data_IF_596116409167
#
_entry.id   IF_596116409167
#
_cell.length_a   1.000
_cell.length_b   1.000
_cell.length_c   1.000
_cell.angle_alpha   90.00
_cell.angle_beta   90.00
_cell.angle_gamma   90.00
#
_symmetry.space_group_name_H-M   'P 1'
#
loop_
_entity.id
_entity.type
_entity.pdbx_description
1 polymer ?
#
# COMPACT_ATOMS: atom_id res chain seq x y z
N UNK A 1 15.57 -9.97 -7.56
CA UNK A 1 14.82 -10.15 -6.85
C UNK A 1 14.39 -9.04 -5.50
N UNK A 2 13.83 -7.89 -5.50
CA UNK A 2 13.80 -6.95 -4.32
C UNK A 2 13.75 -7.49 -2.95
N UNK A 3 13.95 -8.55 -2.73
CA UNK A 3 14.06 -9.34 -1.51
C UNK A 3 15.28 -9.85 -0.58
N UNK A 4 16.17 -10.45 -1.65
CA UNK A 4 17.53 -10.81 -1.82
C UNK A 4 18.50 -10.62 -2.68
N UNK A 5 18.59 -9.82 -3.53
CA UNK A 5 19.31 -8.99 -4.40
C UNK A 5 19.70 -10.50 -5.69
N UNK A 6 19.28 -11.52 -5.70
CA UNK A 6 19.77 -12.36 -6.39
C UNK A 6 19.05 -12.27 -7.63
N UNK A 7 19.50 -12.40 -8.88
CA UNK A 7 18.99 -12.44 -10.32
C UNK A 7 17.77 -13.16 -10.30
N UNK A 8 16.50 -12.51 -10.41
CA UNK A 8 15.17 -13.06 -10.98
C UNK A 8 14.82 -12.91 -12.33
N UNK A 9 14.80 -13.68 -13.06
CA UNK A 9 14.58 -13.79 -14.64
C UNK A 9 13.34 -14.96 -14.84
N UNK A 10 12.14 -13.70 -15.34
CA UNK A 10 10.94 -14.47 -16.05
C UNK A 10 11.38 -14.64 -17.50
N UNK A 11 10.28 -15.66 -17.86
CA UNK A 11 9.57 -15.60 -19.32
C UNK A 11 9.02 -14.70 -19.91
N UNK A 12 8.88 -14.88 -21.07
CA UNK A 12 7.50 -13.81 -21.85
C UNK A 12 6.43 -14.60 -21.47
N UNK A 13 6.19 -15.36 -21.13
CA UNK A 13 4.87 -16.39 -20.13
C UNK A 13 4.68 -15.81 -18.50
N UNK A 14 5.81 -15.20 -17.95
CA UNK A 14 5.57 -14.91 -16.49
C UNK A 14 6.49 -15.91 -15.83
N UNK A 15 6.71 -17.41 -16.12
CA UNK A 15 7.25 -18.02 -15.74
C UNK A 15 8.67 -17.79 -15.05
N UNK A 16 8.76 -18.15 -14.01
CA UNK A 16 10.41 -17.99 -12.82
C UNK A 16 11.38 -19.07 -13.59
N UNK A 17 12.37 -18.37 -14.02
CA UNK A 17 13.23 -19.10 -14.80
C UNK A 17 14.47 -19.40 -13.74
N UNK A 18 14.36 -18.21 -12.67
CA UNK A 18 15.91 -18.32 -11.65
C UNK A 18 14.83 -19.62 -10.52
N UNK A 19 15.83 -20.73 -10.37
CA UNK A 19 15.42 -21.82 -9.91
C UNK A 19 16.07 -21.52 -8.12
N UNK A 20 15.68 -21.69 -7.34
CA UNK A 20 15.80 -21.90 -5.89
C UNK A 20 14.78 -21.20 -4.69
N UNK A 21 15.12 -21.19 -3.47
CA UNK A 21 13.95 -20.70 -2.46
C UNK A 21 14.87 -19.57 -2.33
N UNK A 22 13.72 -18.09 -2.53
CA UNK A 22 14.31 -16.84 -1.89
C UNK A 22 14.23 -16.60 -0.26
N UNK A 23 15.41 -16.73 0.40
CA UNK A 23 15.69 -16.35 1.39
C UNK A 23 16.15 -15.22 1.64
N UNK A 24 15.20 -14.63 2.62
CA UNK A 24 15.54 -12.87 2.51
C UNK A 24 15.10 -12.28 4.17
N UNK A 25 15.82 -11.25 4.54
CA UNK A 25 15.36 -10.58 6.17
C UNK A 25 14.29 -9.31 5.37
N UNK A 26 13.29 -9.75 6.16
CA UNK A 26 12.36 -8.72 5.62
C UNK A 26 12.39 -7.35 6.81
N UNK A 27 13.18 -7.29 7.37
CA UNK A 27 13.05 -5.83 8.49
C UNK A 27 14.86 -5.09 7.93
N UNK A 28 14.77 -4.03 8.00
CA UNK A 28 15.89 -3.40 7.60
C UNK A 28 16.80 -3.61 9.01
N UNK A 29 18.12 -3.51 7.95
CA UNK A 29 19.56 -3.44 9.28
C UNK A 29 19.14 -2.39 10.00
N UNK A 30 19.60 -2.40 11.55
CA UNK A 30 19.58 -0.76 12.70
C UNK A 30 20.53 -0.70 13.37
N UNK A 31 20.92 0.59 13.61
CA UNK A 31 22.41 0.35 14.28
C UNK A 31 21.43 0.38 15.52
N UNK A 32 22.02 -1.33 16.57
CA UNK A 32 21.95 -1.24 17.82
C UNK A 32 23.15 -1.27 18.59
N UNK A 33 22.79 -1.05 20.08
CA UNK A 33 23.61 -1.10 21.10
C UNK A 33 24.16 -2.00 21.92
N UNK A 34 25.00 -2.52 21.32
CA UNK A 34 25.63 -4.00 22.22
C UNK A 34 26.46 -3.42 23.39
N UNK A 35 25.97 -4.43 24.15
CA UNK A 35 26.33 -4.44 25.62
C UNK A 35 27.97 -4.76 25.90
N UNK A 36 28.84 -3.86 25.84
CA UNK A 36 30.02 -3.72 25.79
C UNK A 36 30.93 -3.55 24.85
N UNK A 37 30.45 -3.33 23.67
CA UNK A 37 31.12 -3.53 22.37
C UNK A 37 30.82 -2.21 21.24
N UNK A 38 29.86 -0.91 21.77
CA UNK A 38 29.61 -0.11 20.68
C UNK A 38 28.08 -0.40 20.54
N UNK A 39 28.42 0.07 18.91
CA UNK A 39 27.01 -0.14 18.11
C UNK A 39 27.47 -1.33 17.07
N UNK A 40 26.43 -2.25 16.77
CA UNK A 40 26.43 -3.11 15.78
C UNK A 40 25.26 -2.83 15.08
N UNK A 41 25.67 -3.30 13.38
CA UNK A 41 24.52 -3.31 12.63
C UNK A 41 23.46 -4.70 12.85
N UNK A 42 22.25 -5.00 12.80
CA UNK A 42 21.70 -6.02 13.25
C UNK A 42 20.29 -5.63 12.51
N UNK A 43 19.69 -6.68 11.84
CA UNK A 43 18.25 -6.86 11.15
C UNK A 43 17.15 -6.81 11.92
N UNK A 44 16.37 -6.15 12.01
CA UNK A 44 14.75 -5.83 13.17
C UNK A 44 14.35 -7.01 12.77
N UNK A 45 14.52 -8.20 11.83
CA UNK A 45 13.64 -9.32 11.64
C UNK A 45 13.93 -10.47 12.91
N UNK A 46 15.82 -10.61 12.87
CA UNK A 46 16.29 -11.98 13.56
C UNK A 46 17.18 -11.17 14.39
N UNK A 47 17.49 -9.54 14.24
CA UNK A 47 18.54 -9.36 15.18
C UNK A 47 19.99 -10.02 15.02
N UNK A 48 19.61 -10.90 13.38
CA UNK A 48 21.04 -10.81 12.24
C UNK A 48 21.89 -10.37 12.19
N UNK A 49 23.05 -10.37 11.96
CA UNK A 49 24.38 -9.41 11.41
C UNK A 49 23.98 -9.00 10.25
N UNK A 50 24.87 -7.79 9.42
CA UNK A 50 24.44 -7.87 8.38
C UNK A 50 25.40 -8.57 7.22
N UNK A 51 25.38 -9.19 6.48
CA UNK A 51 25.85 -10.32 5.57
C UNK A 51 25.31 -11.51 5.85
N UNK A 52 24.82 -12.18 7.20
CA UNK A 52 23.91 -13.37 7.27
C UNK A 52 22.95 -13.61 6.32
N UNK A 53 22.74 -14.90 6.03
CA UNK A 53 21.55 -15.75 5.03
C UNK A 53 20.66 -14.83 5.93
N UNK A 54 19.53 -14.71 4.90
CA UNK A 54 18.07 -14.23 5.02
C UNK A 54 17.42 -15.15 6.61
N UNK A 55 16.37 -14.84 7.26
CA UNK A 55 15.60 -15.00 8.16
C UNK A 55 14.27 -15.63 7.57
N UNK A 56 13.71 -15.57 6.61
CA UNK A 56 11.95 -15.89 6.09
C UNK A 56 12.77 -16.55 4.43
N UNK A 57 11.58 -17.57 4.19
CA UNK A 57 12.12 -17.84 2.85
C UNK A 57 10.43 -17.81 2.45
N UNK A 58 10.57 -17.05 0.86
CA UNK A 58 9.24 -17.44 0.25
C UNK A 58 9.36 -18.23 -0.33
N UNK A 59 8.15 -19.04 -0.73
CA UNK A 59 8.27 -20.94 -1.00
C UNK A 59 7.88 -20.75 -2.12
N UNK A 60 6.88 -20.10 -3.08
CA UNK A 60 7.24 -20.32 -4.33
C UNK A 60 8.36 -19.05 -5.29
N UNK A 61 9.36 -18.74 -5.02
CA UNK A 61 10.01 -18.27 -5.13
C UNK A 61 10.72 -16.76 -5.07
N UNK A 62 11.39 -16.10 -5.80
CA UNK A 62 11.24 -14.68 -6.08
C UNK A 62 10.55 -13.84 -6.20
N UNK A 63 11.15 -12.60 -5.71
CA UNK A 63 9.83 -11.38 -6.64
C UNK A 63 10.55 -10.26 -6.86
N UNK A 64 9.96 -9.44 -7.89
CA UNK A 64 10.18 -7.60 -8.16
C UNK A 64 9.15 -6.81 -8.07
N UNK A 65 9.36 -6.00 -7.63
CA UNK A 65 8.89 -4.69 -8.11
C UNK A 65 9.05 -3.70 -9.14
N UNK A 66 9.43 -4.07 -10.55
CA UNK A 66 9.95 -3.43 -11.51
C UNK A 66 8.99 -2.93 -12.04
N UNK A 67 7.64 -3.06 -12.22
CA UNK A 67 6.77 -2.93 -12.91
C UNK A 67 6.16 -1.46 -12.07
N UNK A 68 6.40 -1.36 -10.58
CA UNK A 68 6.45 -0.02 -10.03
C UNK A 68 6.76 1.38 -11.15
N UNK A 69 7.90 0.94 -11.24
CA UNK A 69 8.67 1.97 -12.50
C UNK A 69 8.92 1.87 -14.19
N UNK A 70 8.09 0.75 -14.45
CA UNK A 70 8.94 0.51 -16.00
C UNK A 70 7.26 0.18 -16.95
N UNK A 71 6.08 -0.12 -15.69
CA UNK A 71 4.56 -0.41 -16.14
C UNK A 71 4.03 0.92 -16.50
N UNK A 72 3.81 1.43 -17.71
CA UNK A 72 3.11 2.67 -17.87
C UNK A 72 1.61 2.53 -18.52
N UNK A 73 0.97 1.40 -18.52
CA UNK A 73 -0.32 0.54 -19.44
C UNK A 73 -1.02 0.98 -18.50
N UNK A 74 -2.39 0.82 -18.63
CA UNK A 74 -3.78 0.37 -18.08
C UNK A 74 -3.81 2.12 -17.31
N UNK A 75 -3.16 3.12 -16.90
CA UNK A 75 -3.47 4.01 -16.00
C UNK A 75 -4.77 5.21 -16.93
N UNK A 76 -5.42 5.46 -15.44
CA UNK A 76 -7.16 5.92 -15.60
C UNK A 76 -6.65 7.13 -15.15
N UNK A 77 -7.35 8.36 -15.53
CA UNK A 77 -7.39 9.48 -14.88
C UNK A 77 -9.20 9.66 -14.71
N UNK A 78 -8.77 10.33 -13.47
CA UNK A 78 -10.26 10.98 -12.76
C UNK A 78 -10.96 12.06 -13.71
N UNK A 79 -12.34 12.05 -14.05
CA UNK A 79 -12.57 12.94 -14.82
C UNK A 79 -12.79 14.53 -14.22
N UNK A 80 -13.30 15.46 -14.87
CA UNK A 80 -13.72 16.30 -14.19
C UNK A 80 -15.03 16.26 -13.64
N UNK A 81 -15.55 17.14 -12.46
CA UNK A 81 -16.99 17.25 -12.05
C UNK A 81 -17.90 17.41 -13.44
N UNK A 82 -18.93 16.64 -13.30
CA UNK A 82 -20.17 17.05 -13.95
C UNK A 82 -20.70 18.19 -13.92
N UNK A 83 -21.20 19.10 -14.64
CA UNK A 83 -22.00 20.69 -14.19
C UNK A 83 -23.10 20.16 -13.39
N UNK A 84 -23.49 20.59 -12.85
CA UNK A 84 -24.10 20.50 -11.28
C UNK A 84 -25.98 21.39 -12.44
N UNK A 85 -26.61 20.29 -12.72
CA UNK A 85 -28.01 21.14 -12.74
C UNK A 85 -28.51 22.41 -12.04
N UNK A 86 -28.76 23.38 -12.47
CA UNK A 86 -29.24 24.66 -11.64
C UNK A 86 -30.69 24.32 -11.10
N UNK A 87 -30.80 23.17 -10.65
CA UNK A 87 -32.00 23.25 -9.78
C UNK A 87 -32.18 22.46 -8.57
N UNK A 88 -30.87 22.02 -7.50
CA UNK A 88 -30.65 21.51 -6.95
C UNK A 88 -30.25 22.24 -5.67
N UNK A 89 -31.24 22.02 -4.38
CA UNK A 89 -31.40 22.82 -3.41
C UNK A 89 -29.82 22.75 -2.85
N UNK A 90 -29.51 24.29 -2.55
CA UNK A 90 -28.10 23.98 -1.76
C UNK A 90 -28.19 23.32 -0.83
N UNK A 91 -27.90 21.90 -0.46
CA UNK A 91 -28.43 20.81 0.31
C UNK A 91 -27.05 21.77 1.37
N UNK A 92 -27.14 21.85 2.74
CA UNK A 92 -26.29 22.57 3.70
C UNK A 92 -25.68 21.20 4.08
N UNK A 93 -25.70 19.83 3.73
CA UNK A 93 -25.04 18.36 3.59
C UNK A 93 -24.47 18.28 2.49
N UNK A 94 -23.65 19.19 1.50
CA UNK A 94 -22.83 18.66 0.75
C UNK A 94 -21.90 17.86 1.15
N UNK A 95 -22.10 16.55 1.46
CA UNK A 95 -20.96 15.64 1.76
C UNK A 95 -20.10 15.82 2.01
N UNK A 96 -18.58 16.09 2.17
CA UNK A 96 -17.25 16.75 1.75
C UNK A 96 -16.91 15.64 0.67
N UNK A 97 -16.31 16.10 -0.25
CA UNK A 97 -15.95 14.96 -1.53
C UNK A 97 -14.71 14.24 -0.82
N UNK A 98 -14.60 14.23 0.27
CA UNK A 98 -12.79 13.53 1.02
C UNK A 98 -13.27 11.92 0.97
N UNK A 99 -12.28 11.14 0.47
CA UNK A 99 -12.41 9.90 0.60
C UNK A 99 -11.09 9.38 1.08
N UNK A 100 -10.75 7.78 2.31
CA UNK A 100 -9.77 7.49 2.88
C UNK A 100 -9.21 6.50 1.68
N UNK A 101 -8.06 6.52 1.17
CA UNK A 101 -7.61 5.36 0.69
C UNK A 101 -6.77 4.11 0.59
N UNK A 102 -6.90 3.01 1.01
CA UNK A 102 -5.95 2.27 1.18
C UNK A 102 -5.58 0.90 0.44
N UNK A 103 -4.80 -0.09 -0.17
CA UNK A 103 -4.79 -1.06 -1.02
C UNK A 103 -3.74 -2.10 -0.18
N UNK A 104 -4.05 -2.85 -0.48
CA UNK A 104 -3.45 -4.49 -0.25
C UNK A 104 -2.96 -5.02 -1.19
N UNK A 105 -1.55 -4.88 -1.45
CA UNK A 105 -0.61 -5.60 -2.93
C UNK A 105 0.03 -6.93 -2.32
N UNK A 106 -0.31 -7.58 -3.47
CA UNK A 106 0.89 -9.14 -3.41
C UNK A 106 1.88 -9.15 -4.54
N UNK A 107 2.94 -10.24 -4.29
CA UNK A 107 3.84 -10.21 -5.49
C UNK A 107 3.25 -11.24 -6.70
N UNK A 108 3.24 -11.05 -7.44
CA UNK A 108 2.75 -12.23 -8.67
C UNK A 108 4.46 -12.16 -9.71
N UNK A 109 4.36 -13.02 -10.73
CA UNK A 109 5.30 -13.01 -11.93
C UNK A 109 5.03 -11.50 -12.20
N UNK A 110 3.84 -10.54 -12.47
CA UNK A 110 4.10 -9.50 -13.46
C UNK A 110 4.51 -8.08 -12.45
N UNK A 111 4.93 -8.28 -11.14
CA UNK A 111 5.15 -7.80 -9.93
C UNK A 111 4.82 -7.66 -8.45
N UNK A 112 4.64 -6.17 -8.39
CA UNK A 112 3.87 -5.95 -7.45
C UNK A 112 2.51 -5.21 -7.40
N UNK A 113 1.26 -6.21 -7.28
CA UNK A 113 0.21 -5.96 -7.91
C UNK A 113 -0.93 -5.95 -6.72
N UNK A 114 -1.93 -5.53 -7.58
CA UNK A 114 -3.47 -5.34 -6.42
C UNK A 114 -4.06 -6.04 -5.94
N UNK A 115 -4.58 -6.46 -4.70
CA UNK A 115 -5.21 -7.70 -4.20
C UNK A 115 -6.14 -7.55 -3.57
N UNK A 116 -6.31 -6.21 -2.86
CA UNK A 116 -7.95 -5.53 -1.54
C UNK A 116 -7.73 -4.37 -1.51
N UNK A 117 -8.88 -3.50 -1.84
CA UNK A 117 -8.74 -2.28 -2.26
C UNK A 117 -9.94 -1.65 -0.72
N UNK A 118 -9.75 -0.68 -0.58
CA UNK A 118 -11.03 -0.40 0.75
C UNK A 118 -10.61 1.09 0.90
N UNK A 119 -12.17 1.95 0.81
CA UNK A 119 -12.39 3.02 0.44
C UNK A 119 -13.62 3.79 1.51
N UNK A 120 -13.07 4.68 2.46
CA UNK A 120 -14.31 5.11 3.58
C UNK A 120 -14.04 6.45 3.12
N UNK A 121 -15.89 7.23 3.38
CA UNK A 121 -15.82 8.49 4.01
C UNK A 121 -15.32 9.00 4.50
N UNK A 122 -15.48 10.58 4.58
CA UNK A 122 -15.71 11.37 5.96
C UNK A 122 -16.74 10.71 7.18
N UNK A 123 -18.32 10.59 7.22
CA UNK A 123 -18.18 9.46 8.00
C UNK A 123 -17.73 8.27 8.32
N UNK A 124 -16.23 8.02 8.48
CA UNK A 124 -16.07 6.84 7.91
C UNK A 124 -16.77 5.24 7.92
N UNK A 125 -17.53 5.50 7.02
CA UNK A 125 -18.43 3.98 6.94
C UNK A 125 -17.44 3.30 5.58
N UNK A 126 -17.37 2.22 5.17
CA UNK A 126 -17.11 2.05 4.10
C UNK A 126 -17.75 1.61 3.24
N UNK A 127 -17.27 2.64 1.87
CA UNK A 127 -18.22 2.52 0.32
C UNK A 127 -17.56 1.37 -0.41
N UNK A 128 -16.15 0.95 -0.45
CA UNK A 128 -15.76 0.46 -1.14
C UNK A 128 -14.45 -0.98 -0.35
N UNK A 129 -14.74 -1.99 -0.33
CA UNK A 129 -14.66 -3.33 0.69
C UNK A 129 -13.98 -4.52 -0.21
N UNK A 130 -13.20 -4.43 -1.10
CA UNK A 130 -12.99 -5.31 -1.84
C UNK A 130 -11.76 -6.24 -2.31
N UNK A 131 -12.00 -7.22 -2.21
CA UNK A 131 -10.71 -8.14 -2.60
C UNK A 131 -10.41 -8.15 -4.41
N UNK A 132 -9.32 -8.03 -5.58
CA UNK A 132 -9.19 -7.86 -6.14
C UNK A 132 -8.58 -8.87 -6.95
N UNK A 133 -8.38 -9.97 -8.05
CA UNK A 133 -7.76 -11.20 -8.74
C UNK A 133 -6.70 -10.34 -9.44
N UNK A 134 -5.41 -10.44 -9.05
CA UNK A 134 -3.94 -9.97 -9.67
C UNK A 134 -4.64 -10.78 -11.22
N UNK A 135 -3.55 -9.90 -12.16
CA UNK A 135 -3.46 -10.47 -13.19
C UNK A 135 -2.73 -11.43 -13.61
N UNK A 136 -1.49 -11.45 -13.03
CA UNK A 136 -0.28 -12.80 -13.04
C UNK A 136 -1.04 -13.67 -11.92
N UNK A 137 0.03 -14.85 -12.15
CA UNK A 137 0.05 -15.83 -10.83
C UNK A 137 0.88 -15.19 -9.54
N UNK A 138 -0.17 -15.65 -8.67
CA UNK A 138 0.40 -15.28 -7.45
C UNK A 138 1.87 -15.86 -6.98
N UNK A 139 2.93 -15.35 -6.23
CA UNK A 139 4.57 -15.69 -6.10
C UNK A 139 3.92 -15.95 -4.38
N UNK A 140 3.75 -14.63 -3.95
CA UNK A 140 3.79 -13.98 -2.38
C UNK A 140 2.51 -13.15 -2.40
N UNK A 141 1.63 -13.50 -0.99
CA UNK A 141 0.23 -12.13 -0.43
C UNK A 141 1.19 -11.37 0.30
N UNK A 142 2.33 -12.07 0.38
CA UNK A 142 3.17 -11.08 1.78
C UNK A 142 2.11 -10.72 2.91
N UNK A 143 1.48 -11.91 3.46
CA UNK A 143 0.32 -11.94 4.46
C UNK A 143 1.13 -10.92 5.59
N UNK A 144 2.58 -10.76 6.40
CA UNK A 144 3.18 -10.17 6.92
C UNK A 144 2.62 -8.51 6.97
N UNK A 145 2.30 -8.01 5.96
CA UNK A 145 2.01 -6.60 5.69
C UNK A 145 0.50 -6.18 5.45
N UNK A 146 0.17 -7.65 4.62
CA UNK A 146 -1.24 -7.24 3.93
C UNK A 146 -2.03 -7.98 4.71
N UNK A 147 -2.21 -8.38 5.62
CA UNK A 147 -2.81 -9.56 5.75
C UNK A 147 -3.56 -10.47 5.38
N UNK A 148 -3.53 -10.78 3.86
CA UNK A 148 -3.59 -11.38 2.98
C UNK A 148 -3.71 -12.73 2.80
N UNK A 149 -4.63 -13.50 2.88
CA UNK A 149 -4.35 -15.24 2.45
C UNK A 149 -4.74 -15.54 1.19
N UNK A 150 -3.96 -16.47 0.67
CA UNK A 150 -3.65 -17.11 -0.84
C UNK A 150 -5.81 -17.00 -1.23
N UNK A 151 -6.25 -17.92 -0.17
CA UNK A 151 -8.28 -18.43 -0.40
C UNK A 151 -8.43 -16.56 -0.57
N UNK A 152 -7.81 -15.70 -0.04
CA UNK A 152 -9.12 -14.03 -0.04
C UNK A 152 -8.85 -14.01 -1.71
N UNK A 153 -7.16 -14.05 -2.22
CA UNK A 153 -7.67 -13.67 -3.36
C UNK A 153 -8.08 -14.82 -4.88
N UNK A 154 -8.22 -16.13 -4.20
CA UNK A 154 -8.58 -16.73 -5.23
C UNK A 154 -10.43 -17.19 -5.13
N UNK A 155 -11.24 -16.29 -4.15
CA UNK A 155 -12.67 -16.22 -4.06
C UNK A 155 -12.56 -14.77 -4.67
N UNK A 156 -11.53 -13.69 -4.81
CA UNK A 156 -11.85 -12.02 -5.56
C UNK A 156 -12.45 -12.47 -7.28
N UNK A 157 -13.59 -11.94 -6.85
CA UNK A 157 -14.43 -11.32 -8.11
C UNK A 157 -14.26 -10.52 -9.27
N UNK A 158 -13.66 -9.60 -8.78
CA UNK A 158 -13.35 -8.15 -9.53
C UNK A 158 -11.64 -8.27 -9.94
N UNK A 159 -11.48 -8.00 -10.88
CA UNK A 159 -10.34 -7.28 -12.03
C UNK A 159 -9.85 -5.72 -11.72
N UNK A 160 -8.38 -5.10 -11.77
CA UNK A 160 -8.42 -3.87 -11.52
C UNK A 160 -9.49 -3.28 -12.54
N UNK A 161 -9.59 -3.23 -13.69
CA UNK A 161 -10.70 -2.57 -14.82
C UNK A 161 -11.59 -2.53 -14.00
N UNK A 162 -12.59 -3.10 -12.83
CA UNK A 162 -13.92 -3.37 -12.82
C UNK A 162 -13.20 -2.08 -11.83
N UNK A 163 -12.22 -2.27 -10.30
CA UNK A 163 -12.34 -1.38 -9.64
C UNK A 163 -12.14 0.14 -9.75
N UNK A 164 -11.45 0.17 -11.16
CA UNK A 164 -11.07 1.40 -12.13
C UNK A 164 -12.31 2.06 -12.17
N UNK A 165 -13.09 1.38 -13.13
CA UNK A 165 -14.49 1.89 -13.60
C UNK A 165 -15.17 2.08 -12.34
N UNK A 166 -15.44 1.32 -10.82
CA UNK A 166 -15.98 1.88 -9.26
C UNK A 166 -15.63 3.00 -8.93
N UNK A 167 -14.25 3.81 -9.31
CA UNK A 167 -13.44 4.54 -8.97
C UNK A 167 -13.94 5.99 -9.20
N UNK A 168 -13.77 5.58 -10.79
CA UNK A 168 -14.22 6.87 -11.54
C UNK A 168 -15.48 7.52 -11.46
N UNK A 169 -16.84 6.43 -11.25
CA UNK A 169 -17.71 6.72 -10.75
C UNK A 169 -18.01 7.23 -10.04
N UNK A 170 -17.12 6.78 -8.30
CA UNK A 170 -16.93 7.34 -7.52
C UNK A 170 -16.41 8.82 -7.55
N UNK A 171 -15.33 9.23 -8.16
CA UNK A 171 -14.91 10.60 -7.77
C UNK A 171 -14.42 10.84 -9.43
N UNK A 172 -14.47 12.63 -9.11
CA UNK A 172 -14.17 13.28 -9.93
C UNK A 172 -12.66 14.18 -9.46
N UNK A 173 -12.24 15.12 -10.61
CA UNK A 173 -10.97 15.78 -9.92
C UNK A 173 -11.26 16.45 -9.32
N UNK A 174 -12.28 17.00 -8.68
CA UNK A 174 -12.59 17.67 -7.45
C UNK A 174 -12.39 17.08 -6.59
N UNK A 175 -12.53 15.64 -6.19
CA UNK A 175 -12.40 14.21 -4.89
C UNK A 175 -11.15 14.99 -4.69
N UNK A 176 -10.61 14.97 -3.23
CA UNK A 176 -9.87 15.02 -1.82
C UNK A 176 -9.41 13.38 -2.02
N UNK A 177 -8.29 12.19 -1.76
CA UNK A 177 -8.09 11.33 -1.50
C UNK A 177 -7.22 11.50 -0.31
N UNK A 178 -7.42 10.98 0.77
CA UNK A 178 -6.68 10.75 1.82
C UNK A 178 -5.92 9.44 2.35
N UNK A 179 -4.92 9.54 2.76
CA UNK A 179 -3.62 8.05 2.74
C UNK A 179 -2.73 8.06 3.26
N UNK A 180 -1.75 6.86 3.31
CA UNK A 180 -0.06 7.15 4.08
C UNK A 180 0.42 5.95 3.00
N UNK A 181 1.64 7.37 2.15
CA UNK A 181 2.33 6.95 1.00
C UNK A 181 1.73 6.54 -0.17
N UNK A 182 0.09 7.17 -0.51
CA UNK A 182 -0.97 6.87 -1.55
C UNK A 182 0.43 6.81 -3.20
N UNK A 183 1.64 7.02 -3.17
CA UNK A 183 2.28 6.64 -4.14
C UNK A 183 2.04 5.50 -4.57
N UNK A 184 2.60 4.13 -4.00
CA UNK A 184 2.37 3.01 -4.06
C UNK A 184 0.68 2.16 -4.56
N UNK A 185 0.06 3.04 -3.93
CA UNK A 185 -1.51 2.37 -3.89
C UNK A 185 -2.37 3.32 -5.58
N UNK A 186 -1.72 4.41 -5.96
CA UNK A 186 -2.09 4.60 -7.10
C UNK A 186 -1.02 3.90 -8.18
N UNK A 187 -0.27 3.73 -8.11
CA UNK A 187 0.62 3.28 -8.94
C UNK A 187 0.19 1.57 -8.81
N UNK A 188 -0.16 0.77 -8.02
CA UNK A 188 -0.91 -0.51 -7.83
C UNK A 188 -2.58 -0.16 -8.67
N UNK A 189 -3.24 0.61 -8.52
CA UNK A 189 -4.43 0.77 -8.59
C UNK A 189 -4.61 1.66 -10.57
N UNK A 190 -3.10 2.11 -11.01
CA UNK A 190 -3.35 2.55 -12.11
C UNK A 190 -3.92 3.59 -12.36
N UNK A 191 -3.83 4.36 -11.10
CA UNK A 191 -4.65 5.88 -11.07
C UNK A 191 -4.25 7.02 -11.11
N UNK A 192 -4.25 8.19 -12.07
CA UNK A 192 -3.98 9.44 -11.77
C UNK A 192 -4.97 10.26 -11.54
N UNK A 193 -4.28 10.88 -10.36
CA UNK A 193 -5.68 11.66 -9.15
C UNK A 193 -4.60 13.11 -8.92
N UNK A 194 -4.95 13.90 -8.43
CA UNK A 194 -4.12 14.99 -8.09
C UNK A 194 -4.67 15.93 -6.96
N UNK A 195 -5.67 15.28 -6.70
CA UNK A 195 -6.11 16.04 -5.05
C UNK A 195 -5.90 15.23 -3.92
N UNK A 196 -4.70 15.35 -3.62
CA UNK A 196 -3.86 14.25 -2.52
C UNK A 196 -3.53 14.63 -1.31
N UNK A 197 -3.80 13.89 0.09
CA UNK A 197 -3.41 14.19 1.35
C UNK A 197 -2.67 13.09 1.70
N UNK A 198 -1.55 12.86 1.63
CA UNK A 198 -0.77 11.74 1.68
C UNK A 198 -0.29 12.87 3.12
N UNK A 199 -0.81 11.30 4.43
CA UNK A 199 -0.16 11.82 5.90
C UNK A 199 1.29 11.39 6.01
N UNK A 200 2.41 10.43 5.03
CA UNK A 200 3.75 10.48 4.78
C UNK A 200 4.78 11.41 4.61
N UNK A 201 3.85 12.23 3.85
CA UNK A 201 4.45 13.50 3.46
C UNK A 201 4.02 14.76 4.39
N UNK A 202 2.59 15.06 4.49
CA UNK A 202 2.08 15.93 6.10
C UNK A 202 2.63 15.77 7.49
N UNK A 203 3.27 14.40 7.73
CA UNK A 203 3.82 14.57 9.00
C UNK A 203 6.01 13.33 8.39
N UNK A 204 6.50 14.40 8.01
CA UNK A 204 7.53 14.11 7.72
C UNK A 204 9.05 13.42 8.65
N UNK A 205 9.47 12.44 8.12
CA UNK A 205 10.74 11.95 8.95
C UNK A 205 11.61 12.88 9.36
N UNK A 206 11.84 13.21 10.58
CA UNK A 206 13.00 13.99 11.36
C UNK A 206 14.37 13.49 10.27
N UNK A 207 14.57 12.85 9.30
CA UNK A 207 16.06 12.32 8.58
C UNK A 207 15.50 12.70 7.26
N UNK A 208 14.48 13.13 6.73
CA UNK A 208 13.75 13.20 5.64
C UNK A 208 13.82 11.81 4.41
N UNK A 209 13.71 12.30 3.54
CA UNK A 209 13.13 11.33 2.59
C UNK A 209 15.11 10.26 2.24
N UNK A 210 14.35 9.28 2.13
CA UNK A 210 13.65 8.36 2.05
C UNK A 210 13.11 7.94 2.75
N UNK A 211 13.01 8.23 4.21
CA UNK A 211 12.50 7.48 5.44
C UNK A 211 11.16 8.07 5.82
N UNK A 212 10.15 7.44 5.67
CA UNK A 212 8.63 7.99 6.10
C UNK A 212 8.73 7.25 7.29
N UNK A 213 7.98 7.88 8.35
CA UNK A 213 7.06 7.63 9.32
C UNK A 213 6.23 6.47 9.43
N UNK A 214 6.25 5.50 9.67
CA UNK A 214 5.00 4.65 9.87
C UNK A 214 3.59 5.45 10.40
N UNK A 215 2.49 5.04 9.90
CA UNK A 215 1.04 5.03 10.25
C UNK A 215 1.14 4.82 11.84
N UNK A 216 1.76 3.57 12.25
CA UNK A 216 1.32 3.37 13.51
C UNK A 216 1.82 4.12 14.71
N UNK A 217 3.26 4.61 13.86
CA UNK A 217 3.92 5.52 14.80
C UNK A 217 3.15 7.06 15.07
N UNK A 218 2.38 7.26 14.08
CA UNK A 218 1.74 8.37 13.91
C UNK A 218 0.63 8.81 14.95
N UNK A 219 -0.22 7.16 14.79
CA UNK A 219 -1.17 6.84 15.24
C UNK A 219 -0.87 6.94 16.66
N UNK A 220 0.14 6.43 17.01
CA UNK A 220 0.37 6.25 18.74
C UNK A 220 0.84 7.80 18.98
N UNK A 221 1.42 8.25 18.57
CA UNK A 221 1.97 9.71 19.17
C UNK A 221 1.13 11.02 19.43
N UNK A 222 0.16 10.82 18.03
CA UNK A 222 -0.90 12.04 17.73
C UNK A 222 -2.48 11.56 19.08
N UNK A 223 -3.02 10.17 18.12
CA UNK A 223 -4.04 9.35 18.98
C UNK A 223 -3.68 8.75 20.35
N UNK A 224 -2.77 8.92 20.47
CA UNK A 224 -2.60 7.84 22.22
C UNK A 224 -2.84 6.90 22.07
N UNK A 225 -3.17 5.59 20.74
CA UNK A 225 -3.43 4.00 20.50
C UNK A 225 -2.39 3.48 19.93
N UNK A 226 -2.29 2.47 20.44
CA UNK A 226 -1.80 1.36 19.45
C UNK A 226 -2.05 0.56 19.08
N UNK A 227 -2.03 0.25 17.44
CA UNK A 227 -2.44 -0.45 16.35
C UNK A 227 -1.71 -1.14 15.97
N UNK A 228 -2.17 -2.79 15.69
CA UNK A 228 -1.39 -3.81 15.05
C UNK A 228 -1.59 -3.76 13.71
N UNK A 229 -0.54 -4.15 13.10
CA UNK A 229 -0.82 -4.53 11.48
C UNK A 229 -2.30 -5.32 10.56
N UNK A 230 -2.76 -5.80 11.66
CA UNK A 230 -4.14 -6.86 11.08
C UNK A 230 -5.27 -5.94 11.55
N UNK A 231 -5.14 -4.74 11.97
CA UNK A 231 -6.31 -3.63 12.14
C UNK A 231 -6.91 -3.31 10.55
N UNK A 232 -8.63 -3.53 11.19
CA UNK A 232 -9.72 -3.83 10.23
C UNK A 232 -9.98 -2.18 10.13
N UNK A 233 -9.32 -1.08 10.25
CA UNK A 233 -9.31 0.43 10.98
C UNK A 233 -7.69 1.11 10.40
N UNK A 234 -7.12 0.57 9.63
CA UNK A 234 -5.81 1.63 9.09
C UNK A 234 -5.89 2.96 8.55
N UNK A 235 -7.43 2.84 7.47
CA UNK A 235 -7.93 3.85 7.01
C UNK A 235 -8.80 4.78 7.95
N UNK A 236 -9.31 4.63 9.08
CA UNK A 236 -10.05 5.62 9.90
C UNK A 236 -8.71 5.88 10.70
N UNK A 237 -7.78 5.81 10.49
CA UNK A 237 -6.73 6.11 11.36
C UNK A 237 -6.20 7.65 11.05
N UNK A 238 -5.92 7.25 9.24
CA UNK A 238 -5.03 8.27 8.60
C UNK A 238 -6.45 9.76 8.85
N UNK A 239 -7.21 9.77 8.47
CA UNK A 239 -8.31 10.96 8.90
C UNK A 239 -8.30 11.31 10.08
N UNK A 240 -8.69 10.37 11.33
CA UNK A 240 -8.26 10.71 12.78
C UNK A 240 -6.97 11.45 13.08
N UNK A 241 -5.55 11.38 12.51
CA UNK A 241 -4.56 11.70 12.75
C UNK A 241 -4.47 13.08 11.94
N UNK A 242 -5.14 13.10 10.84
CA UNK A 242 -5.28 14.89 9.77
C UNK A 242 -5.98 15.40 10.79
N UNK A 243 -6.92 15.43 10.75
CA UNK A 243 -8.21 16.00 11.51
C UNK A 243 -7.51 16.33 13.09
N UNK A 244 -6.72 15.49 13.91
CA UNK A 244 -6.26 15.71 15.00
C UNK A 244 -5.16 16.55 15.30
N UNK A 245 -4.80 16.76 13.91
CA UNK A 245 -3.13 17.40 14.31
C UNK A 245 -3.44 19.06 13.49
N UNK A 246 -4.78 19.46 12.68
CA UNK A 246 -5.19 20.90 12.54
C UNK A 246 -5.28 21.60 13.24
N UNK A 247 -5.35 20.98 15.12
CA UNK A 247 -5.46 21.87 16.35
C UNK A 247 -4.82 21.48 17.06
#
# INVERSE_FOLDING_TARGET
>A
CCRCGTRFLVDEFGHSLTKGECIYHWGKAVKQRSFGRGFDLRYLCCDGEIGQLGCQICPKGHVHDANKWLDNEGFVVTLPPLPKSSNCDEDENSDCNVYALDCEMVYTTGGCELARITIVNSKYQPILDEFVCPDNPVIDCNSRFSGLKLEDIEQAKYHITDIQAKLLNLFDSDTILVGHSLESDLIALKLIHKKIVDTSIVFPHRLGLPNKRALRNLVSEILQQIIQQDGKWFYLYCYKVIINSAY
#
